data_IF_082751015775
#
_entry.id   IF_082751015775
#
_cell.length_a   1.000
_cell.length_b   1.000
_cell.length_c   1.000
_cell.angle_alpha   90.00
_cell.angle_beta   90.00
_cell.angle_gamma   90.00
#
_symmetry.space_group_name_H-M   'P 1'
#
loop_
_entity.id
_entity.type
_entity.pdbx_description
1 polymer ?
#
# COMPACT_ATOMS: atom_id res chain seq x y z
N UNK A 1 7.04 -3.88 9.33
CA UNK A 1 5.85 -3.31 8.86
C UNK A 1 4.46 -3.42 8.83
N UNK A 2 3.20 -3.22 9.51
CA UNK A 2 2.06 -3.44 9.44
C UNK A 2 1.02 -3.07 8.68
N UNK A 3 0.00 -3.81 7.93
CA UNK A 3 -1.05 -3.22 7.68
C UNK A 3 -2.27 -4.15 8.07
N UNK A 4 -3.77 -3.36 7.57
CA UNK A 4 -4.75 -2.88 8.05
C UNK A 4 -5.77 -2.91 7.02
N UNK A 5 -6.77 -4.06 7.08
CA UNK A 5 -7.69 -4.13 6.12
C UNK A 5 -8.95 -3.11 6.52
N UNK A 6 -9.41 -1.89 5.67
CA UNK A 6 -10.30 -0.51 5.22
C UNK A 6 -12.02 -1.28 5.19
N UNK A 7 -11.77 -2.50 4.78
CA UNK A 7 -13.17 -2.96 4.52
C UNK A 7 -13.30 -4.33 4.73
N UNK A 8 -14.79 -5.13 4.89
CA UNK A 8 -14.87 -6.37 5.21
C UNK A 8 -14.64 -7.24 4.33
N UNK A 9 -13.47 -7.75 4.43
CA UNK A 9 -12.42 -8.66 3.80
C UNK A 9 -13.33 -10.60 3.47
N UNK A 10 -14.48 -10.74 4.07
CA UNK A 10 -15.61 -11.60 3.43
C UNK A 10 -16.58 -11.61 2.65
N UNK A 11 -16.41 -9.88 2.28
CA UNK A 11 -17.95 -9.50 1.53
C UNK A 11 -16.96 -9.17 0.28
N UNK A 12 -15.82 -8.32 0.41
CA UNK A 12 -14.98 -7.43 -0.42
C UNK A 12 -14.54 -8.34 -1.46
N UNK A 13 -14.35 -7.85 -2.67
CA UNK A 13 -13.44 -9.33 -3.93
C UNK A 13 -12.20 -8.52 -3.95
N UNK A 14 -11.26 -8.73 -3.19
CA UNK A 14 -9.71 -8.47 -2.80
C UNK A 14 -9.19 -8.41 -3.96
N UNK A 15 -8.37 -7.97 -4.10
CA UNK A 15 -7.01 -7.56 -5.72
C UNK A 15 -6.32 -8.85 -5.55
N UNK A 16 -5.64 -9.66 -6.72
CA UNK A 16 -4.60 -11.09 -6.95
C UNK A 16 -3.64 -10.69 -5.84
N UNK A 17 -3.16 -9.01 -6.00
CA UNK A 17 -1.74 -9.24 -5.88
C UNK A 17 -2.05 -9.43 -3.91
N UNK A 18 -2.81 -9.15 -3.32
CA UNK A 18 -3.35 -9.15 -1.68
C UNK A 18 -2.46 -10.02 -1.24
N UNK A 19 -2.55 -11.06 -1.32
CA UNK A 19 -1.84 -12.19 -0.54
C UNK A 19 -0.26 -12.06 -0.95
N UNK A 20 0.31 -11.69 -2.14
CA UNK A 20 1.75 -11.34 -1.91
C UNK A 20 2.00 -9.63 -1.31
N UNK A 21 0.48 -9.10 -1.23
CA UNK A 21 1.25 -7.72 -0.36
C UNK A 21 1.01 -8.33 1.38
N UNK A 22 0.52 -9.29 2.04
CA UNK A 22 0.64 -10.06 3.02
C UNK A 22 1.49 -10.41 3.49
N UNK A 23 2.26 -11.54 2.27
CA UNK A 23 3.73 -12.16 2.65
C UNK A 23 4.64 -11.38 2.77
N UNK A 24 4.85 -10.20 1.92
CA UNK A 24 5.35 -9.10 1.82
C UNK A 24 5.82 -8.47 3.29
N UNK A 25 4.44 -7.91 3.79
CA UNK A 25 4.26 -7.03 5.23
C UNK A 25 4.64 -8.25 6.50
N UNK A 26 4.46 -8.95 6.46
CA UNK A 26 4.45 -10.50 7.55
C UNK A 26 5.93 -10.83 7.16
N UNK A 27 7.05 -10.72 6.38
CA UNK A 27 8.13 -10.96 6.09
C UNK A 27 9.32 -9.86 6.31
N UNK A 28 8.88 -8.71 6.97
CA UNK A 28 9.42 -7.96 7.37
C UNK A 28 9.37 -7.51 8.77
N UNK A 29 10.59 -7.43 10.04
CA UNK A 29 10.40 -7.38 11.30
C UNK A 29 9.70 -6.05 11.71
N UNK A 30 9.23 -6.40 12.98
CA UNK A 30 8.23 -5.33 13.20
C UNK A 30 9.39 -4.53 14.24
N UNK A 31 9.44 -3.34 13.86
CA UNK A 31 10.05 -2.43 14.47
C UNK A 31 8.87 -1.43 15.23
N UNK A 32 9.09 -0.51 16.13
CA UNK A 32 8.34 0.69 16.46
C UNK A 32 9.54 2.04 16.41
N UNK A 33 9.39 2.31 15.51
CA UNK A 33 9.83 3.68 15.18
C UNK A 33 8.41 5.02 15.44
N UNK A 34 9.36 6.39 15.26
CA UNK A 34 8.04 7.75 15.99
C UNK A 34 7.70 8.16 14.53
N UNK A 35 8.58 7.92 13.48
CA UNK A 35 7.68 8.57 12.38
C UNK A 35 7.23 7.22 10.90
N UNK A 36 6.13 7.59 11.12
CA UNK A 36 4.93 6.67 10.55
C UNK A 36 4.41 6.89 9.15
N UNK A 37 4.99 6.16 8.33
CA UNK A 37 4.15 6.47 6.66
C UNK A 37 2.98 5.64 6.28
N UNK A 38 2.26 6.19 5.85
CA UNK A 38 0.58 5.82 5.57
C UNK A 38 0.65 5.53 4.09
N UNK A 39 0.91 4.33 3.85
CA UNK A 39 0.31 3.77 2.38
C UNK A 39 -0.99 3.38 2.08
N UNK A 40 -1.89 4.03 0.83
CA UNK A 40 -3.17 3.54 0.58
C UNK A 40 -2.59 2.75 -0.22
N UNK A 41 -3.88 1.46 -0.07
CA UNK A 41 -4.02 0.66 -1.27
C UNK A 41 -5.58 0.82 -1.94
N UNK A 42 -5.24 1.02 -3.55
CA UNK A 42 -6.72 1.20 -4.12
C UNK A 42 -7.18 0.01 -4.92
N UNK A 43 -8.60 -0.80 -4.81
CA UNK A 43 -8.90 -1.22 -5.78
C UNK A 43 -9.85 -0.88 -6.10
N UNK A 44 -10.65 -1.03 -7.57
CA UNK A 44 -12.10 -0.77 -8.17
C UNK A 44 -12.42 0.58 -7.68
N UNK A 45 -11.50 1.70 -7.12
CA UNK A 45 -11.78 2.93 -7.08
C UNK A 45 -11.95 3.05 -5.53
N UNK A 46 -11.88 1.96 -4.35
CA UNK A 46 -11.79 1.94 -2.59
C UNK A 46 -10.37 2.06 -2.75
N UNK A 47 -10.20 2.44 -1.12
CA UNK A 47 -8.79 2.17 -0.63
C UNK A 47 -9.40 1.14 0.56
N UNK A 48 -8.92 -0.22 0.21
CA UNK A 48 -9.04 -1.24 0.50
C UNK A 48 -8.56 -1.63 1.82
N UNK A 49 -6.95 -1.33 1.29
CA UNK A 49 -6.01 -1.79 2.90
C UNK A 49 -4.93 -0.21 2.75
N UNK A 50 -4.33 -0.70 4.26
CA UNK A 50 -3.29 0.83 4.70
C UNK A 50 -2.25 -0.23 4.65
N UNK A 51 -0.97 0.20 4.63
CA UNK A 51 -0.01 -0.39 5.08
C UNK A 51 0.73 0.78 5.91
N UNK A 52 1.11 0.45 6.78
CA UNK A 52 1.96 1.14 7.52
C UNK A 52 3.74 1.22 7.41
N UNK A 53 4.27 1.45 7.38
CA UNK A 53 5.99 1.79 7.15
C UNK A 53 6.73 2.86 8.06
N UNK A 54 7.79 2.22 8.41
CA UNK A 54 8.69 3.16 9.01
C UNK A 54 9.04 4.29 8.16
N UNK A 55 9.85 5.69 8.82
CA UNK A 55 10.42 6.47 7.90
C UNK A 55 11.87 5.65 8.02
N UNK A 56 12.51 4.85 6.16
CA UNK A 56 13.20 4.86 6.26
C UNK A 56 14.07 4.49 4.76
N UNK A 57 14.74 4.10 4.37
CA UNK A 57 15.58 3.36 2.95
C UNK A 57 14.80 2.05 3.11
N UNK A 58 14.82 1.63 4.19
CA UNK A 58 14.64 -0.34 4.13
C UNK A 58 12.86 -0.57 4.07
N UNK A 59 11.93 0.70 4.30
CA UNK A 59 10.90 0.06 4.63
C UNK A 59 9.89 0.70 3.23
N UNK A 60 10.19 1.75 2.84
CA UNK A 60 9.07 2.50 1.75
C UNK A 60 9.59 1.96 0.61
N UNK A 61 11.22 2.51 0.38
CA UNK A 61 11.70 2.21 -1.20
C UNK A 61 10.84 0.64 -1.75
N UNK A 62 11.93 -0.77 -0.65
CA UNK A 62 11.19 -1.91 -1.24
C UNK A 62 9.54 -2.02 -1.23
N UNK A 63 9.47 -1.44 -0.79
CA UNK A 63 7.47 -1.70 -0.96
C UNK A 63 7.44 -0.97 -1.94
N UNK A 64 7.73 0.36 -1.93
CA UNK A 64 7.55 1.23 -3.59
C UNK A 64 7.65 0.19 -4.63
N UNK A 65 8.74 0.10 -4.78
CA UNK A 65 9.22 -0.89 -5.80
C UNK A 65 8.48 -2.61 -5.98
N UNK A 66 8.41 -3.03 -5.20
CA UNK A 66 7.37 -4.32 -4.83
C UNK A 66 6.16 -3.76 -5.54
N UNK A 67 5.44 -2.86 -5.36
CA UNK A 67 4.01 -2.36 -6.03
C UNK A 67 3.93 -2.23 -7.57
N UNK A 68 5.33 -1.36 -7.35
CA UNK A 68 5.84 -1.23 -9.26
C UNK A 68 5.92 -2.43 -10.22
N UNK A 69 6.81 -3.11 -9.80
CA UNK A 69 7.27 -4.51 -10.25
C UNK A 69 5.51 -5.39 -10.47
N UNK A 70 4.31 -5.20 -9.58
CA UNK A 70 3.45 -5.56 -9.62
C UNK A 70 2.28 -4.73 -10.34
N UNK A 71 2.61 -3.92 -11.17
CA UNK A 71 1.90 -2.99 -12.05
C UNK A 71 0.95 -1.78 -11.34
N UNK A 72 1.74 -1.71 -10.37
CA UNK A 72 0.50 -0.46 -9.57
C UNK A 72 1.94 0.73 -9.73
N UNK A 73 1.09 1.78 -9.35
CA UNK A 73 1.77 3.25 -9.26
C UNK A 73 1.13 4.09 -8.11
N UNK A 74 1.90 5.16 -7.41
CA UNK A 74 1.38 5.90 -6.68
C UNK A 74 1.17 7.35 -6.88
N UNK A 75 -0.41 7.27 -7.10
CA UNK A 75 -0.68 8.73 -7.46
C UNK A 75 -0.43 10.14 -6.50
N UNK A 76 0.04 9.66 -5.18
CA UNK A 76 0.22 10.52 -4.28
C UNK A 76 1.68 10.91 -4.22
N UNK A 77 2.61 10.72 -5.19
CA UNK A 77 3.77 11.22 -5.42
C UNK A 77 4.04 12.59 -6.00
N UNK A 78 3.21 13.21 -6.95
CA UNK A 78 2.95 14.26 -7.59
C UNK A 78 2.50 15.06 -6.58
N UNK A 79 1.68 15.17 -5.69
CA UNK A 79 1.12 16.03 -5.00
C UNK A 79 1.35 16.04 -3.55
N UNK A 80 2.34 14.97 -2.43
CA UNK A 80 2.99 15.30 -1.49
C UNK A 80 1.99 14.15 -0.52
N UNK A 81 0.83 14.62 -0.48
CA UNK A 81 0.30 13.56 0.34
C UNK A 81 -1.43 13.48 -0.60
N UNK A 82 -1.87 12.31 0.05
CA UNK A 82 -3.81 12.20 -0.18
C UNK A 82 -4.29 11.88 0.62
N UNK A 83 -5.10 12.98 1.33
CA UNK A 83 -6.00 12.66 2.45
C UNK A 83 -5.29 12.31 3.70
N UNK A 84 -4.18 12.70 3.84
CA UNK A 84 -3.14 11.51 4.86
C UNK A 84 -2.80 10.41 5.11
N UNK A 85 -2.66 10.25 3.57
CA UNK A 85 -1.86 9.13 3.09
C UNK A 85 -0.62 9.36 2.66
N UNK A 86 0.69 9.42 2.63
CA UNK A 86 1.88 9.17 2.20
C UNK A 86 2.17 8.65 0.66
N UNK A 87 1.29 7.96 0.20
CA UNK A 87 1.21 7.44 -0.83
C UNK A 87 -0.07 6.74 -1.07
N UNK A 88 -0.79 6.56 -2.77
CA UNK A 88 -2.04 5.87 -3.15
C UNK A 88 -1.40 5.31 -4.08
N UNK A 89 -1.13 3.62 -3.79
CA UNK A 89 -0.94 2.70 -5.13
C UNK A 89 -2.58 2.22 -5.28
N UNK A 90 -2.83 2.61 -6.90
CA UNK A 90 -3.06 1.65 -8.02
C UNK A 90 -3.26 1.14 -8.84
N UNK A 91 -3.70 -0.02 -9.28
CA UNK A 91 -3.24 -0.97 -10.53
C UNK A 91 -3.29 0.20 -11.67
N UNK A 92 -2.24 0.00 -12.59
CA UNK A 92 -2.46 0.93 -13.87
C UNK A 92 -3.33 0.45 -14.82
N UNK A 93 -4.25 -0.94 -14.65
CA UNK A 93 -5.08 -0.94 -15.25
C UNK A 93 -6.72 -0.03 -14.65
N UNK A 94 -6.63 -0.15 -13.77
CA UNK A 94 -7.78 0.90 -12.94
C UNK A 94 -7.67 2.55 -13.27
N UNK A 95 -6.73 2.93 -14.37
CA UNK A 95 -6.77 4.12 -14.37
C UNK A 95 -7.42 4.84 -16.11
N UNK A 96 -7.53 3.46 -16.44
CA UNK A 96 -7.80 3.65 -18.18
C UNK A 96 -9.09 2.95 -18.23
N UNK A 97 -10.05 3.28 -17.22
CA UNK A 97 -11.59 2.80 -16.83
C UNK A 97 -12.33 4.32 -17.28
#
# INVERSE_FOLDING_TARGET
MKSQYLVDISTFELPEIDSAITAFVENQDAYWADDIYRLAIMHRGIIYRVVTCEEGFSDLIPFTEFMHDHGYIDLAKDKGHFKGYSSLFIHKADLRS
#
